data_IF_816443993401
#
_entry.id   IF_816443993401
#
_cell.length_a   1.000
_cell.length_b   1.000
_cell.length_c   1.000
_cell.angle_alpha   90.00
_cell.angle_beta   90.00
_cell.angle_gamma   90.00
#
_symmetry.space_group_name_H-M   'P 1'
#
loop_
_entity.id
_entity.type
_entity.pdbx_description
1 polymer ?
#
# COMPACT_ATOMS: atom_id res chain seq x y z
N UNK A 1 37.47 -4.37 -28.03
CA UNK A 1 36.20 -3.67 -27.40
C UNK A 1 36.98 -3.86 -25.96
N UNK A 2 37.74 -2.72 -25.05
CA UNK A 2 37.58 -2.74 -24.03
C UNK A 2 36.79 -2.55 -22.82
N UNK A 3 36.52 -3.07 -22.57
CA UNK A 3 35.17 -2.67 -21.29
C UNK A 3 35.94 -3.17 -20.01
N UNK A 4 36.41 -1.79 -19.57
CA UNK A 4 36.95 -2.35 -17.85
C UNK A 4 35.31 -2.01 -17.01
N UNK A 5 35.43 -3.11 -15.90
CA UNK A 5 34.63 -2.59 -14.95
C UNK A 5 34.72 -1.91 -13.73
N UNK A 6 36.17 -1.51 -13.20
CA UNK A 6 36.83 -0.82 -12.91
C UNK A 6 37.23 0.51 -12.74
N UNK A 7 36.85 0.67 -14.27
CA UNK A 7 37.31 2.24 -15.05
C UNK A 7 36.20 3.02 -14.72
N UNK A 8 36.76 4.12 -14.62
CA UNK A 8 36.27 5.75 -14.67
C UNK A 8 34.84 5.75 -16.21
N UNK A 9 33.29 6.07 -15.61
CA UNK A 9 32.64 6.16 -16.79
C UNK A 9 33.23 7.05 -17.55
N UNK A 10 33.63 6.33 -19.09
CA UNK A 10 33.86 7.81 -20.27
C UNK A 10 32.47 8.80 -20.24
N UNK A 11 33.10 10.45 -19.99
CA UNK A 11 32.32 11.48 -20.39
C UNK A 11 31.91 11.32 -21.68
N UNK A 12 30.76 12.44 -22.03
CA UNK A 12 30.96 12.82 -23.25
C UNK A 12 30.22 14.19 -23.62
N UNK A 13 31.09 14.66 -24.53
CA UNK A 13 30.57 16.20 -24.81
C UNK A 13 29.63 16.81 -25.86
N UNK A 14 28.46 15.78 -25.95
CA UNK A 14 27.69 16.05 -26.73
C UNK A 14 26.72 17.16 -26.08
N UNK A 15 26.21 18.14 -26.90
CA UNK A 15 25.09 18.97 -26.47
C UNK A 15 24.43 19.19 -25.28
N UNK A 16 23.24 17.67 -25.39
CA UNK A 16 22.56 17.47 -24.99
C UNK A 16 23.05 16.94 -23.51
N UNK A 17 23.91 16.53 -23.45
CA UNK A 17 24.36 16.39 -21.62
C UNK A 17 24.74 17.37 -20.93
N UNK A 18 24.84 18.76 -21.78
CA UNK A 18 24.96 20.03 -21.37
C UNK A 18 23.47 20.69 -20.91
N UNK A 19 22.78 20.23 -21.01
CA UNK A 19 21.54 20.86 -21.09
C UNK A 19 20.43 20.02 -20.24
N UNK A 20 21.32 18.83 -19.89
CA UNK A 20 20.31 17.61 -18.99
C UNK A 20 20.84 18.28 -17.84
N UNK A 21 22.49 18.36 -17.45
CA UNK A 21 23.16 18.84 -16.48
C UNK A 21 23.02 20.02 -15.63
N UNK A 22 22.45 21.19 -16.53
CA UNK A 22 21.90 22.75 -15.93
C UNK A 22 20.37 22.15 -15.89
N UNK A 23 19.53 21.63 -16.05
CA UNK A 23 18.38 20.85 -15.01
C UNK A 23 18.54 20.38 -14.46
N UNK A 24 19.38 19.05 -14.24
CA UNK A 24 19.29 18.35 -12.98
C UNK A 24 20.26 18.83 -11.69
N UNK A 25 21.20 19.98 -12.11
CA UNK A 25 22.04 20.50 -11.25
C UNK A 25 21.72 21.59 -10.69
N UNK A 26 20.37 22.24 -11.21
CA UNK A 26 19.65 23.61 -10.63
C UNK A 26 18.79 22.63 -9.73
N UNK A 27 18.08 21.68 -9.40
CA UNK A 27 17.25 20.47 -8.72
C UNK A 27 17.73 20.62 -7.47
N UNK A 28 19.45 20.15 -7.58
CA UNK A 28 20.21 19.63 -6.49
C UNK A 28 21.16 20.68 -5.92
N UNK A 29 20.19 21.44 -4.70
CA UNK A 29 21.32 22.16 -3.64
C UNK A 29 21.48 21.37 -2.67
N UNK A 30 21.99 20.12 -2.72
CA UNK A 30 22.58 19.03 -1.75
C UNK A 30 24.15 18.93 -2.14
N UNK A 31 24.86 19.27 -1.11
CA UNK A 31 25.88 19.18 -0.90
C UNK A 31 26.06 17.80 0.15
N UNK A 32 27.09 16.61 -0.66
CA UNK A 32 27.72 15.90 0.36
C UNK A 32 27.35 14.65 -0.39
N UNK A 33 28.21 13.39 -0.95
CA UNK A 33 28.16 12.50 -1.59
C UNK A 33 27.53 11.54 -0.33
N UNK A 34 26.19 11.22 -0.14
CA UNK A 34 25.91 10.17 1.18
C UNK A 34 25.89 8.46 0.13
N UNK A 35 26.60 8.39 1.09
CA UNK A 35 26.46 6.48 0.59
C UNK A 35 25.11 6.12 0.46
N UNK A 36 24.39 5.70 -0.46
CA UNK A 36 23.54 5.46 -0.45
C UNK A 36 22.90 3.93 0.03
N UNK A 37 23.30 4.10 1.16
CA UNK A 37 22.05 2.74 2.09
C UNK A 37 20.58 2.87 2.05
N UNK A 38 20.37 2.01 1.64
CA UNK A 38 18.75 2.18 1.37
C UNK A 38 18.33 2.72 2.39
N UNK A 39 17.50 3.62 2.89
CA UNK A 39 16.66 3.53 4.08
C UNK A 39 15.34 2.61 4.24
N UNK A 40 15.94 1.18 4.90
CA UNK A 40 15.08 0.86 4.80
C UNK A 40 13.27 1.10 5.35
N UNK A 41 12.26 1.27 5.01
CA UNK A 41 11.20 1.25 5.29
C UNK A 41 11.26 2.13 6.68
N UNK A 42 11.20 3.08 6.97
CA UNK A 42 11.68 4.39 7.88
C UNK A 42 10.52 3.70 9.09
N UNK A 43 10.49 2.67 9.58
CA UNK A 43 9.75 2.30 10.99
C UNK A 43 8.54 3.04 10.37
N UNK A 44 7.82 1.85 9.82
CA UNK A 44 5.92 1.82 9.92
C UNK A 44 5.91 3.05 10.73
N UNK A 45 5.10 4.58 10.19
CA UNK A 45 5.42 5.38 11.17
C UNK A 45 3.87 5.14 11.98
N UNK A 46 3.66 4.32 12.89
CA UNK A 46 3.03 3.81 13.64
C UNK A 46 2.02 4.81 13.73
N UNK A 47 2.33 6.45 14.38
CA UNK A 47 2.09 7.12 14.61
C UNK A 47 1.18 8.12 13.27
N UNK A 48 1.32 7.87 11.97
CA UNK A 48 0.73 8.09 10.63
C UNK A 48 -0.35 6.59 10.41
N UNK A 49 0.30 5.84 10.77
CA UNK A 49 -1.50 4.27 10.91
C UNK A 49 -1.95 5.06 11.72
N UNK A 50 -3.17 5.50 11.25
CA UNK A 50 -4.66 5.62 11.56
C UNK A 50 -4.99 4.22 11.26
N UNK A 51 -4.84 4.18 12.99
CA UNK A 51 -5.60 2.77 13.14
C UNK A 51 -7.14 3.28 13.62
N UNK A 52 -7.94 2.73 13.06
CA UNK A 52 -9.28 3.09 13.11
C UNK A 52 -9.73 2.48 14.74
N UNK A 53 -9.42 3.56 15.30
CA UNK A 53 -10.03 3.10 17.09
C UNK A 53 -11.09 2.84 16.95
N UNK A 54 -12.32 2.89 16.55
CA UNK A 54 -13.68 2.65 15.94
C UNK A 54 -12.91 0.58 17.07
N UNK A 55 -13.49 0.31 18.11
CA UNK A 55 -13.69 -0.36 18.78
C UNK A 55 -14.53 -1.76 17.71
N UNK A 56 -13.51 -2.69 17.48
CA UNK A 56 -14.05 -3.76 16.86
C UNK A 56 -15.55 -4.30 17.43
N UNK A 57 -16.97 -4.09 17.21
CA UNK A 57 -18.04 -4.04 18.02
C UNK A 57 -18.15 -6.08 17.84
N UNK A 58 -17.21 -6.75 18.27
CA UNK A 58 -17.43 -7.78 18.33
C UNK A 58 -19.38 -8.55 18.71
N UNK A 59 -19.68 -8.75 17.62
CA UNK A 59 -21.60 -8.95 18.26
C UNK A 59 -21.14 -10.81 17.25
N UNK A 60 -21.39 -11.39 18.00
CA UNK A 60 -21.70 -12.80 18.48
C UNK A 60 -22.78 -13.01 17.97
N UNK A 61 -23.55 -13.47 16.99
CA UNK A 61 -24.61 -14.06 15.97
C UNK A 61 -24.87 -15.19 16.66
N UNK A 62 -25.94 -15.96 16.42
CA UNK A 62 -26.61 -16.67 17.28
C UNK A 62 -27.33 -17.75 16.64
N UNK A 63 -28.19 -16.55 15.69
CA UNK A 63 -28.95 -17.08 14.76
C UNK A 63 -28.16 -16.51 12.86
N UNK A 64 -28.55 -17.76 12.04
CA UNK A 64 -28.03 -17.30 10.97
C UNK A 64 -28.12 -16.20 10.14
N UNK A 65 -29.65 -16.44 10.52
CA UNK A 65 -30.79 -15.42 9.25
C UNK A 65 -30.60 -13.82 10.10
N UNK A 66 -29.81 -13.86 10.92
CA UNK A 66 -29.33 -12.31 11.06
C UNK A 66 -28.26 -11.84 10.46
N UNK A 67 -27.26 -13.16 10.52
CA UNK A 67 -26.24 -12.96 9.65
C UNK A 67 -26.28 -12.81 7.76
N UNK A 68 -27.24 -13.33 7.68
CA UNK A 68 -27.84 -13.28 6.48
C UNK A 68 -28.59 -11.80 5.67
N UNK A 69 -29.17 -10.92 6.87
CA UNK A 69 -29.23 -10.16 7.13
C UNK A 69 -28.69 -8.89 6.91
N UNK A 70 -27.91 -9.16 7.97
CA UNK A 70 -26.30 -8.36 7.84
C UNK A 70 -25.66 -7.99 6.67
N UNK A 71 -25.44 -9.31 6.00
CA UNK A 71 -24.42 -9.41 4.75
C UNK A 71 -25.26 -8.17 3.47
N UNK A 72 -27.00 -8.44 3.77
CA UNK A 72 -27.54 -8.04 2.86
C UNK A 72 -27.04 -6.37 3.03
N UNK A 73 -27.29 -5.94 4.00
CA UNK A 73 -27.21 -4.40 4.34
C UNK A 73 -26.28 -4.07 3.87
N UNK A 74 -24.89 -4.90 4.50
CA UNK A 74 -23.55 -4.37 3.66
C UNK A 74 -22.74 -4.83 2.58
N UNK A 75 -23.31 -5.68 1.76
CA UNK A 75 -23.61 -5.48 0.44
C UNK A 75 -24.40 -4.09 -0.61
N UNK A 76 -25.37 -3.83 -0.11
CA UNK A 76 -26.11 -2.86 -0.25
C UNK A 76 -25.22 -1.47 0.00
N UNK A 77 -24.54 -1.78 1.37
CA UNK A 77 -23.39 -0.26 1.47
C UNK A 77 -22.32 -0.45 0.46
N UNK A 78 -21.80 -1.60 0.02
CA UNK A 78 -20.86 -1.67 -1.29
C UNK A 78 -21.46 -0.81 -2.21
N UNK A 79 -22.18 -1.91 -3.07
CA UNK A 79 -22.99 -1.18 -3.89
C UNK A 79 -23.30 0.25 -4.45
N UNK A 80 -23.27 1.12 -2.95
CA UNK A 80 -22.99 2.52 -3.09
C UNK A 80 -22.18 3.05 -2.81
N UNK A 81 -21.04 2.36 -3.06
CA UNK A 81 -19.55 2.87 -3.30
C UNK A 81 -18.27 2.60 -1.86
N UNK A 82 -19.57 2.15 -0.76
CA UNK A 82 -18.65 1.79 0.98
C UNK A 82 -17.92 1.06 0.83
N UNK A 83 -16.47 0.58 0.78
CA UNK A 83 -15.79 -0.43 0.55
C UNK A 83 -15.09 -0.81 1.80
N UNK A 84 -15.13 -0.49 3.08
CA UNK A 84 -14.58 -0.01 4.41
C UNK A 84 -15.39 -1.45 5.39
N UNK A 85 -16.42 -2.28 4.96
CA UNK A 85 -17.19 -3.25 4.56
C UNK A 85 -16.40 -4.74 4.35
N UNK A 86 -15.62 -4.72 3.65
CA UNK A 86 -15.12 -6.11 2.59
C UNK A 86 -14.60 -7.23 4.25
N UNK A 87 -13.82 -6.78 5.34
CA UNK A 87 -13.37 -7.56 6.15
C UNK A 87 -14.46 -8.27 7.10
N UNK A 88 -15.49 -7.73 7.00
CA UNK A 88 -17.05 -8.03 7.79
C UNK A 88 -17.78 -8.86 6.95
N UNK A 89 -17.63 -8.56 6.00
CA UNK A 89 -18.64 -9.22 4.43
C UNK A 89 -17.69 -10.41 4.62
N UNK A 90 -16.02 -10.55 4.21
CA UNK A 90 -15.46 -12.23 4.31
C UNK A 90 -15.81 -12.60 5.82
N UNK A 91 -15.23 -12.53 6.92
CA UNK A 91 -15.60 -12.90 8.12
C UNK A 91 -17.57 -14.13 8.02
N UNK A 92 -18.43 -12.81 7.99
CA UNK A 92 -19.69 -13.30 7.54
C UNK A 92 -19.88 -14.44 6.57
N UNK A 93 -19.55 -14.81 5.29
CA UNK A 93 -19.21 -15.45 4.56
C UNK A 93 -18.55 -16.84 5.24
N UNK A 94 -17.55 -16.71 5.42
CA UNK A 94 -17.04 -17.84 6.42
C UNK A 94 -17.70 -18.55 7.67
N UNK A 95 -18.21 -17.69 8.20
CA UNK A 95 -19.04 -18.48 9.45
C UNK A 95 -20.62 -19.00 8.72
N UNK A 96 -20.67 -18.32 7.69
CA UNK A 96 -22.16 -19.16 6.70
C UNK A 96 -21.63 -20.49 6.17
N UNK A 97 -20.34 -20.38 5.67
CA UNK A 97 -19.62 -21.56 5.24
C UNK A 97 -19.59 -22.40 5.90
N UNK A 98 -18.55 -22.54 7.24
CA UNK A 98 -18.66 -23.21 8.64
C UNK A 98 -20.14 -23.78 9.08
N UNK A 99 -20.95 -23.02 9.17
CA UNK A 99 -22.53 -23.27 9.56
C UNK A 99 -23.03 -24.18 8.68
N UNK A 100 -22.62 -24.68 7.63
CA UNK A 100 -22.55 -25.59 6.04
C UNK A 100 -24.16 -24.83 5.22
N UNK A 101 -24.74 -23.71 5.29
CA UNK A 101 -25.64 -22.76 4.97
C UNK A 101 -25.09 -22.83 3.48
N UNK A 102 -23.97 -22.00 3.21
CA UNK A 102 -23.37 -21.93 2.17
C UNK A 102 -22.52 -23.00 1.47
N UNK A 103 -23.05 -23.52 0.18
CA UNK A 103 -22.48 -24.97 -0.02
C UNK A 103 -21.25 -24.40 -1.45
#
# INVERSE_FOLDING_TARGET
>A
RNYDPNGAIKGTKAAKYKIIKKLIGSATRVTTPKTKLGRGIPTLNLDKMKFNSMKCNYLYWDDPNELVERLRILLASTSAGHTNHNNEIISIIEELREANILV
#
